data_IF_971384113598
#
_entry.id   IF_971384113598
#
_cell.length_a   1.000
_cell.length_b   1.000
_cell.length_c   1.000
_cell.angle_alpha   90.00
_cell.angle_beta   90.00
_cell.angle_gamma   90.00
#
_symmetry.space_group_name_H-M   'P 1'
#
loop_
_entity.id
_entity.type
_entity.pdbx_description
1 polymer ?
#
# COMPACT_ATOMS: atom_id res chain seq x y z
N UNK A 1 1.30 25.91 -19.94
CA UNK A 1 0.52 24.50 -18.80
C UNK A 1 1.11 23.28 -19.24
N UNK A 2 2.44 22.91 -18.88
CA UNK A 2 2.90 21.65 -19.02
C UNK A 2 2.07 20.19 -18.52
N UNK A 3 1.77 19.58 -19.84
CA UNK A 3 0.79 18.54 -19.73
C UNK A 3 1.32 17.35 -18.26
N UNK A 4 0.34 17.31 -17.80
CA UNK A 4 0.18 16.64 -16.82
C UNK A 4 -0.65 15.39 -16.76
N UNK A 5 0.08 13.80 -16.59
CA UNK A 5 -0.64 12.71 -17.09
C UNK A 5 -1.17 12.46 -16.13
N UNK A 6 -2.43 12.33 -16.01
CA UNK A 6 -3.25 11.43 -14.59
C UNK A 6 -3.69 9.90 -14.69
N UNK A 7 -3.22 9.44 -13.97
CA UNK A 7 -4.08 7.68 -14.35
C UNK A 7 -5.21 7.81 -12.85
N UNK A 8 -6.21 7.29 -13.39
CA UNK A 8 -7.11 6.41 -12.36
C UNK A 8 -6.97 5.06 -12.14
N UNK A 9 -6.92 4.97 -10.89
CA UNK A 9 -6.29 3.78 -10.09
C UNK A 9 -7.84 2.70 -9.67
N UNK A 10 -7.53 1.84 -10.00
CA UNK A 10 -8.77 0.39 -9.59
C UNK A 10 -8.24 -0.29 -8.38
N UNK A 11 -9.35 -1.38 -7.88
CA UNK A 11 -8.63 -1.99 -6.88
C UNK A 11 -7.73 -3.38 -7.41
N UNK A 12 -7.03 -3.86 -6.49
CA UNK A 12 -5.84 -4.76 -7.07
C UNK A 12 -6.49 -6.08 -6.10
N UNK A 13 -8.27 -6.52 -7.43
CA UNK A 13 -8.55 -7.85 -6.81
C UNK A 13 -7.25 -8.79 -7.00
N UNK A 14 -6.42 -9.10 -8.14
CA UNK A 14 -5.61 -10.40 -7.80
C UNK A 14 -4.64 -10.13 -6.66
N UNK A 15 -3.86 -8.91 -6.23
CA UNK A 15 -3.05 -8.70 -5.55
C UNK A 15 -3.94 -9.19 -3.89
N UNK A 16 -4.70 -8.76 -3.87
CA UNK A 16 -5.51 -8.86 -2.44
C UNK A 16 -5.76 -10.17 -2.34
N UNK A 17 -6.24 -11.25 -3.23
CA UNK A 17 -6.21 -12.98 -3.06
C UNK A 17 -4.91 -13.59 -2.78
N UNK A 18 -3.94 -13.13 -3.33
CA UNK A 18 -2.38 -13.04 -2.73
C UNK A 18 -2.24 -12.97 -1.27
N UNK A 19 -2.38 -11.41 -1.01
CA UNK A 19 -2.54 -11.25 0.41
C UNK A 19 -3.05 -12.00 1.43
N UNK A 20 -4.41 -12.21 0.81
CA UNK A 20 -5.00 -12.94 1.73
C UNK A 20 -4.89 -14.65 2.03
N UNK A 21 -4.26 -15.23 0.63
CA UNK A 21 -3.88 -16.45 1.07
C UNK A 21 -2.40 -16.67 1.92
N UNK A 22 -1.51 -15.63 2.21
CA UNK A 22 -0.67 -15.37 3.40
C UNK A 22 -1.39 -15.15 4.69
N UNK A 23 -1.77 -14.14 4.61
CA UNK A 23 -1.79 -13.44 5.77
C UNK A 23 -3.46 -14.45 6.75
N UNK A 24 -4.04 -14.99 5.85
CA UNK A 24 -5.00 -15.74 6.80
C UNK A 24 -4.89 -16.78 7.25
N UNK A 25 -4.41 -17.66 6.35
CA UNK A 25 -3.55 -19.14 7.02
C UNK A 25 -2.12 -18.87 8.34
N UNK A 26 -1.65 -18.10 7.51
CA UNK A 26 -0.59 -17.28 9.40
C UNK A 26 -1.26 -17.39 10.24
N UNK A 27 -1.90 -15.76 10.07
CA UNK A 27 -3.05 -15.32 11.31
C UNK A 27 -3.97 -16.58 12.38
N UNK A 28 -4.32 -17.98 11.40
CA UNK A 28 -5.36 -18.94 11.38
C UNK A 28 -3.96 -19.96 12.75
N UNK A 29 -3.13 -19.88 11.86
CA UNK A 29 -2.12 -20.59 12.86
C UNK A 29 -1.20 -20.43 13.68
N UNK A 30 -1.40 -19.32 13.89
CA UNK A 30 -0.53 -18.43 14.68
C UNK A 30 -1.71 -18.26 15.92
N UNK A 31 -2.95 -18.35 15.81
CA UNK A 31 -4.07 -18.36 16.90
C UNK A 31 -4.10 -19.30 17.50
N UNK A 32 -4.61 -20.43 16.60
CA UNK A 32 -4.77 -21.77 16.81
C UNK A 32 -3.46 -22.64 17.73
N UNK A 33 -2.36 -22.27 17.63
CA UNK A 33 -1.27 -22.78 18.37
C UNK A 33 -0.97 -21.73 19.64
N UNK A 34 -1.37 -20.80 19.99
CA UNK A 34 -1.41 -19.69 21.17
C UNK A 34 -2.75 -19.98 21.79
N UNK A 35 -3.69 -20.70 21.83
CA UNK A 35 -4.90 -20.94 21.90
C UNK A 35 -4.27 -22.65 22.88
N UNK A 36 -3.58 -23.40 22.16
CA UNK A 36 -3.27 -24.51 22.24
C UNK A 36 -2.41 -24.52 23.50
N UNK A 37 -1.50 -23.59 23.47
CA UNK A 37 -0.15 -23.37 24.45
C UNK A 37 -1.07 -22.64 25.18
N UNK A 38 -2.26 -22.23 25.64
CA UNK A 38 -2.75 -21.31 26.78
C UNK A 38 -3.67 -22.36 27.74
N UNK A 39 -4.11 -23.47 26.50
CA UNK A 39 -4.88 -24.79 27.72
C UNK A 39 -3.86 -25.45 27.93
N UNK A 40 -2.64 -25.83 27.49
CA UNK A 40 -1.39 -26.72 27.59
C UNK A 40 -0.39 -26.33 28.71
N UNK A 41 -0.69 -25.22 29.78
CA UNK A 41 -0.01 -24.43 30.81
C UNK A 41 1.37 -23.74 30.78
N UNK A 42 1.49 -23.02 29.16
CA UNK A 42 2.39 -22.57 28.54
C UNK A 42 1.62 -21.10 28.52
N UNK A 43 1.37 -20.59 29.65
CA UNK A 43 0.57 -18.99 28.96
C UNK A 43 1.42 -18.44 28.49
N UNK A 44 2.83 -18.34 28.85
CA UNK A 44 3.79 -16.62 28.46
C UNK A 44 3.90 -16.97 27.17
N UNK A 45 4.00 -18.19 26.57
CA UNK A 45 4.36 -18.42 24.60
C UNK A 45 2.77 -18.25 24.12
N UNK A 46 1.36 -18.46 24.73
CA UNK A 46 0.39 -18.13 24.12
C UNK A 46 -0.37 -16.55 24.43
N UNK A 47 0.47 -15.73 25.43
CA UNK A 47 0.09 -14.51 25.25
C UNK A 47 1.15 -14.03 23.76
N UNK A 48 2.60 -14.66 24.04
CA UNK A 48 3.08 -13.99 22.83
C UNK A 48 2.62 -13.96 21.34
N UNK A 49 2.51 -15.43 21.19
CA UNK A 49 1.49 -16.09 19.96
C UNK A 49 0.27 -15.06 19.28
N UNK A 50 -0.88 -15.45 20.51
CA UNK A 50 -1.89 -14.56 20.10
C UNK A 50 -1.60 -12.82 19.82
N UNK A 51 -0.52 -11.86 20.38
CA UNK A 51 0.04 -10.90 20.70
C UNK A 51 0.47 -10.93 19.11
N UNK A 52 1.29 -11.76 18.59
CA UNK A 52 1.64 -11.98 17.01
C UNK A 52 0.42 -12.00 16.12
N UNK A 53 -0.36 -12.88 16.45
CA UNK A 53 -1.56 -13.24 15.37
C UNK A 53 -2.52 -11.55 15.22
N UNK A 54 -2.58 -10.92 15.95
CA UNK A 54 -3.12 -9.87 16.23
C UNK A 54 -2.64 -8.87 15.44
N UNK A 55 -1.17 -8.94 15.62
CA UNK A 55 -0.49 -7.91 15.16
C UNK A 55 0.22 -7.99 13.53
N UNK A 56 -0.02 -9.54 13.02
CA UNK A 56 -0.24 -9.62 11.91
C UNK A 56 -1.55 -9.56 10.80
N UNK A 57 -2.82 -9.98 11.66
CA UNK A 57 -3.83 -9.51 11.67
C UNK A 57 -4.29 -8.18 11.09
N UNK A 58 -3.60 -7.34 12.03
CA UNK A 58 -3.94 -5.50 12.02
C UNK A 58 -2.85 -5.40 10.75
N UNK A 59 -1.71 -6.00 10.54
CA UNK A 59 -0.93 -5.48 9.21
C UNK A 59 -1.12 -6.12 8.33
N UNK A 60 -1.74 -7.08 8.14
CA UNK A 60 -2.41 -7.60 6.65
C UNK A 60 -3.95 -7.25 6.52
N UNK A 61 -4.78 -6.95 7.44
CA UNK A 61 -5.95 -6.17 7.18
C UNK A 61 -5.71 -4.33 6.38
N UNK A 62 -4.59 -4.02 7.14
CA UNK A 62 -4.34 -2.78 6.70
C UNK A 62 -3.79 -2.72 5.07
N UNK A 63 -3.03 -3.79 4.87
CA UNK A 63 -2.35 -3.57 3.38
C UNK A 63 -3.44 -4.27 2.87
N UNK A 64 -4.58 -5.31 3.14
CA UNK A 64 -5.53 -5.47 2.21
C UNK A 64 -6.59 -4.40 1.96
N UNK A 65 -6.83 -3.74 3.04
CA UNK A 65 -8.11 -2.65 3.26
C UNK A 65 -7.63 -1.28 2.62
N UNK A 66 -6.02 -0.97 2.83
CA UNK A 66 -5.62 0.22 1.95
C UNK A 66 -5.19 0.45 0.96
N UNK A 67 -4.52 -0.25 0.93
CA UNK A 67 -3.66 -0.30 -0.23
C UNK A 67 -4.12 -1.40 -1.61
N UNK A 68 -4.60 -2.43 -1.42
CA UNK A 68 -5.04 -3.34 -2.41
C UNK A 68 -6.49 -3.00 -2.84
N UNK A 69 -7.65 -2.80 -1.91
CA UNK A 69 -8.83 -2.42 -2.01
C UNK A 69 -9.14 -0.89 -1.91
N UNK A 70 -8.27 -0.15 -1.49
CA UNK A 70 -8.31 1.03 -1.55
C UNK A 70 -9.66 1.65 -0.83
N UNK A 71 -9.97 1.25 0.20
CA UNK A 71 -11.38 1.16 1.15
C UNK A 71 -11.00 2.17 1.70
N UNK A 72 -9.97 2.38 2.69
CA UNK A 72 -9.77 3.74 3.52
C UNK A 72 -9.72 5.09 2.91
N UNK A 73 -9.84 6.10 3.74
CA UNK A 73 -10.37 7.39 2.94
C UNK A 73 -8.96 7.81 2.28
N UNK A 74 -7.71 7.68 3.00
CA UNK A 74 -6.73 8.03 2.68
C UNK A 74 -6.02 6.85 1.61
N UNK A 75 -6.75 5.97 1.33
CA UNK A 75 -6.43 5.53 -0.23
C UNK A 75 -5.78 6.51 -1.26
N UNK A 76 -5.13 6.50 -2.46
CA UNK A 76 -4.62 6.80 -3.52
C UNK A 76 -5.95 6.51 -4.80
N UNK A 77 -6.55 7.01 -5.22
CA UNK A 77 -7.65 6.79 -6.62
C UNK A 77 -7.07 7.12 -7.42
N UNK A 78 -6.50 8.40 -7.48
CA UNK A 78 -5.71 9.35 -8.85
C UNK A 78 -4.29 9.09 -8.53
N UNK A 79 -3.73 9.24 -9.57
CA UNK A 79 -2.00 9.63 -9.36
C UNK A 79 -2.01 10.76 -10.64
N UNK A 80 -1.35 11.92 -10.87
CA UNK A 80 -1.28 12.88 -11.54
C UNK A 80 0.59 12.77 -11.54
N UNK A 81 0.98 12.56 -12.60
CA UNK A 81 2.73 13.19 -12.57
C UNK A 81 2.44 14.20 -13.67
N UNK A 82 3.29 15.20 -12.59
CA UNK A 82 3.76 16.52 -13.22
C UNK A 82 5.62 16.50 -13.34
N UNK A 83 5.64 17.56 -13.78
CA UNK A 83 7.04 17.82 -14.22
C UNK A 83 7.85 18.31 -12.93
N UNK A 84 7.73 18.69 -11.51
CA UNK A 84 7.90 18.86 -10.37
C UNK A 84 7.31 18.28 -9.34
N UNK A 85 5.97 18.20 -9.50
CA UNK A 85 5.10 17.78 -8.47
C UNK A 85 4.51 16.47 -8.88
N UNK A 86 4.07 15.70 -7.68
CA UNK A 86 3.10 14.61 -7.84
C UNK A 86 2.07 14.59 -6.76
N UNK A 87 1.07 14.69 -7.55
CA UNK A 87 -0.44 14.84 -7.02
C UNK A 87 -1.31 13.54 -6.57
N UNK A 88 -1.96 13.11 -5.80
CA UNK A 88 -2.59 11.81 -5.36
C UNK A 88 -4.16 12.11 -5.14
N UNK A 89 -4.76 12.23 -5.89
CA UNK A 89 -6.51 11.84 -5.45
C UNK A 89 -6.72 11.33 -4.26
N UNK A 90 -7.25 11.18 -3.05
CA UNK A 90 -7.21 9.98 -2.16
C UNK A 90 -9.28 9.81 -1.93
N UNK A 91 -9.10 8.96 -1.62
CA UNK A 91 -10.78 8.05 -1.77
C UNK A 91 -11.92 8.86 -0.88
N UNK A 92 -11.24 10.08 0.20
CA UNK A 92 -11.70 11.00 0.69
C UNK A 92 -12.43 12.38 -0.34
N UNK A 93 -11.75 12.21 -1.57
CA UNK A 93 -11.82 13.75 -2.52
C UNK A 93 -10.92 14.48 -1.90
N UNK A 94 -9.94 13.90 -0.85
CA UNK A 94 -9.08 15.25 -0.57
C UNK A 94 -7.63 14.96 -2.00
N UNK A 95 -7.21 16.11 -2.34
CA UNK A 95 -6.02 15.97 -2.93
C UNK A 95 -4.82 16.03 -2.10
N UNK A 96 -3.85 15.27 -2.20
CA UNK A 96 -2.44 15.62 -1.81
C UNK A 96 -1.05 15.64 -2.83
N UNK A 97 -0.41 16.81 -2.53
CA UNK A 97 0.43 17.41 -3.42
C UNK A 97 1.99 17.32 -3.02
N UNK A 98 2.36 16.43 -3.65
CA UNK A 98 4.03 16.09 -3.03
C UNK A 98 5.07 17.21 -3.71
N UNK A 99 5.37 18.11 -2.95
CA UNK A 99 5.85 19.19 -3.51
C UNK A 99 7.83 19.08 -2.97
N UNK A 100 8.01 18.84 -2.10
CA UNK A 100 9.36 18.28 -1.81
C UNK A 100 9.84 17.31 -1.34
N UNK A 101 11.13 17.27 -1.13
CA UNK A 101 11.62 15.90 -1.50
C UNK A 101 11.14 14.28 -2.13
N UNK A 102 10.44 14.94 -3.56
CA UNK A 102 9.54 13.76 -3.95
C UNK A 102 10.84 12.79 -4.38
N UNK A 103 10.60 11.02 -3.95
CA UNK A 103 11.52 10.32 -4.03
C UNK A 103 10.85 9.27 -4.54
N UNK A 104 11.35 8.35 -5.65
CA UNK A 104 10.75 7.93 -6.42
C UNK A 104 11.45 6.46 -6.37
N UNK A 105 10.62 5.01 -6.09
CA UNK A 105 11.37 3.89 -5.42
C UNK A 105 10.77 2.80 -6.71
N UNK A 106 11.41 2.04 -7.51
CA UNK A 106 11.07 1.27 -8.00
C UNK A 106 11.27 -0.36 -7.45
N UNK A 107 10.11 -1.21 -7.51
CA UNK A 107 10.59 -2.54 -6.85
C UNK A 107 11.53 -3.08 -7.92
N UNK A 108 12.41 -3.93 -7.33
CA UNK A 108 13.05 -4.82 -7.71
C UNK A 108 12.86 -5.95 -8.78
N UNK A 109 10.93 -6.67 -8.21
CA UNK A 109 10.30 -7.23 -9.21
C UNK A 109 9.52 -7.04 -9.85
N UNK A 110 9.45 -5.33 -10.23
CA UNK A 110 8.44 -4.63 -11.20
C UNK A 110 7.13 -4.57 -10.77
N UNK A 111 6.69 -5.06 -9.55
CA UNK A 111 5.27 -5.16 -9.40
C UNK A 111 4.75 -4.22 -8.77
N UNK A 112 5.62 -3.46 -8.12
CA UNK A 112 4.90 -1.80 -7.24
C UNK A 112 6.23 -0.84 -7.53
N UNK A 113 5.82 0.48 -7.02
CA UNK A 113 6.39 0.79 -6.74
C UNK A 113 6.36 1.88 -5.98
N UNK A 114 7.15 2.57 -4.55
CA UNK A 114 6.88 3.47 -3.63
C UNK A 114 7.18 5.11 -4.56
N UNK A 115 6.62 6.07 -3.69
CA UNK A 115 5.99 7.46 -3.53
C UNK A 115 6.99 7.95 -1.84
N UNK A 116 8.12 8.45 -1.87
CA UNK A 116 7.57 9.44 -0.54
C UNK A 116 8.07 11.15 -1.04
N UNK A 117 7.27 11.84 -0.40
CA UNK A 117 7.99 13.09 -0.29
C UNK A 117 7.05 14.04 1.05
N UNK A 118 7.54 15.44 0.69
CA UNK A 118 6.45 16.30 2.05
C UNK A 118 5.58 17.23 1.04
N UNK A 119 4.59 16.94 1.73
CA UNK A 119 3.39 18.21 1.29
C UNK A 119 3.14 19.01 1.77
N UNK A 120 2.03 19.79 0.82
CA UNK A 120 1.80 21.09 1.22
C UNK A 120 1.84 21.81 2.75
N UNK A 121 1.53 20.82 3.37
CA UNK A 121 1.03 21.06 5.01
C UNK A 121 2.66 20.69 5.73
N UNK A 122 3.92 20.33 5.21
CA UNK A 122 5.10 19.99 5.80
C UNK A 122 5.08 18.16 6.14
N UNK A 123 3.79 17.60 6.29
CA UNK A 123 4.02 16.27 6.66
C UNK A 123 4.93 15.52 5.46
N UNK A 124 5.41 14.44 5.98
CA UNK A 124 6.31 13.58 5.26
C UNK A 124 5.01 12.10 4.29
N UNK A 125 5.08 12.12 3.91
CA UNK A 125 3.57 11.56 3.17
C UNK A 125 4.80 10.04 1.96
N UNK A 126 4.02 8.96 1.93
CA UNK A 126 4.38 7.40 1.27
C UNK A 126 3.69 6.99 1.17
N UNK A 127 3.29 6.85 -0.30
CA UNK A 127 2.62 5.91 -1.49
C UNK A 127 3.24 4.77 -2.05
N UNK A 128 2.29 3.91 -1.76
CA UNK A 128 2.68 2.19 -2.35
C UNK A 128 1.93 2.34 -3.22
N UNK A 129 2.24 2.12 -4.71
CA UNK A 129 1.54 1.70 -5.72
C UNK A 129 1.79 0.50 -6.36
N UNK A 130 0.27 -0.59 -6.56
CA UNK A 130 0.81 -1.65 -7.17
C UNK A 130 -0.02 -1.45 -8.55
N UNK A 131 1.30 -2.75 -9.33
CA UNK A 131 0.45 -2.67 -10.82
C UNK A 131 -0.65 -3.01 -10.96
N UNK A 132 -1.24 -4.10 -10.41
CA UNK A 132 -2.83 -4.06 -10.65
C UNK A 132 -3.72 -2.96 -10.22
N UNK A 133 -2.78 -2.25 -9.77
CA UNK A 133 -3.99 -0.71 -9.69
C UNK A 133 -4.36 -0.17 -11.15
N UNK A 134 -3.17 -0.45 -11.66
CA UNK A 134 -3.73 0.51 -13.07
C UNK A 134 -4.58 -0.41 -13.97
N UNK A 135 -5.49 -0.08 -14.66
CA UNK A 135 -6.60 -1.16 -15.81
C UNK A 135 -5.69 -1.59 -16.51
N UNK A 136 -4.56 -0.89 -17.25
CA UNK A 136 -3.41 -1.33 -18.03
C UNK A 136 -2.35 -1.24 -18.27
N UNK A 137 -1.26 -2.13 -18.66
CA UNK A 137 0.03 -2.44 -18.11
C UNK A 137 1.00 -1.20 -18.94
N UNK A 138 -0.16 -0.56 -19.44
CA UNK A 138 0.73 0.61 -20.64
C UNK A 138 0.64 1.99 -19.52
N UNK A 139 -0.52 1.44 -19.16
CA UNK A 139 -0.51 3.24 -18.18
C UNK A 139 0.11 3.27 -16.68
N UNK A 140 1.04 1.98 -16.33
CA UNK A 140 1.75 1.33 -15.36
C UNK A 140 2.98 1.70 -15.81
N UNK A 141 3.51 1.19 -17.02
CA UNK A 141 4.55 1.51 -17.55
C UNK A 141 5.20 3.10 -17.97
N UNK A 142 3.75 3.75 -18.41
CA UNK A 142 4.29 5.08 -19.04
C UNK A 142 4.24 6.06 -17.36
N UNK A 143 3.45 5.38 -16.30
CA UNK A 143 3.87 6.17 -14.89
C UNK A 143 5.37 6.15 -14.42
N UNK A 144 5.87 4.88 -15.03
CA UNK A 144 6.93 4.60 -14.03
C UNK A 144 7.90 5.15 -14.86
N UNK A 145 7.67 5.22 -16.11
CA UNK A 145 8.42 5.99 -17.08
C UNK A 145 8.84 7.82 -16.71
N UNK A 146 7.59 8.29 -16.15
CA UNK A 146 7.18 9.86 -15.91
C UNK A 146 7.86 10.08 -14.68
N UNK A 147 7.76 9.26 -13.56
CA UNK A 147 8.55 9.32 -11.93
C UNK A 147 9.95 8.82 -12.19
N UNK A 148 10.69 8.36 -13.30
CA UNK A 148 12.41 7.78 -12.87
C UNK A 148 12.82 9.47 -12.60
N UNK A 149 12.26 10.57 -12.92
CA UNK A 149 12.72 12.08 -12.86
C UNK A 149 12.91 12.37 -11.37
N UNK A 150 12.26 11.49 -10.98
CA UNK A 150 12.26 12.00 -8.83
C UNK A 150 12.97 10.72 -8.32
N UNK A 151 14.34 9.75 -9.21
CA UNK A 151 15.67 8.97 -8.52
C UNK A 151 16.14 9.45 -7.73
#
# INVERSE_FOLDING_TARGET
MAKSAQYQLVQDKKGMWWDLALYLPTVVALLSIGMQMWYGGNQNLAYLLVFLSTFFFLVGFNRIAATRLMLLPGAPVAIEVGKQAVSLLLRSGARVDLIKNVRFYADYAGKSFGLTGMDSSGKNRRFVLHRGQFPEKAQFEDALSRLRVFK
#
